data_IF_011713451923
#
_entry.id   IF_011713451923
#
_cell.length_a   1.000
_cell.length_b   1.000
_cell.length_c   1.000
_cell.angle_alpha   90.00
_cell.angle_beta   90.00
_cell.angle_gamma   90.00
#
_symmetry.space_group_name_H-M   'P 1'
#
loop_
_entity.id
_entity.type
_entity.pdbx_description
1 polymer ?
#
# COMPACT_ATOMS: atom_id res chain seq x y z
N UNK A 1 21.32 -15.81 5.14
CA UNK A 1 20.72 -15.48 6.63
C UNK A 1 20.31 -13.98 6.17
N UNK A 2 18.90 -13.32 6.67
CA UNK A 2 17.75 -12.05 6.60
C UNK A 2 18.94 -11.22 6.57
N UNK A 3 18.28 -9.90 6.64
CA UNK A 3 19.07 -8.42 6.93
C UNK A 3 17.95 -8.38 8.48
N UNK A 4 18.20 -8.18 9.37
CA UNK A 4 17.80 -7.42 10.65
C UNK A 4 16.86 -6.25 10.61
N UNK A 5 15.83 -6.61 10.68
CA UNK A 5 14.96 -5.52 10.83
C UNK A 5 13.33 -5.54 12.04
N UNK A 6 13.19 -4.51 11.94
CA UNK A 6 11.77 -4.27 13.10
C UNK A 6 10.77 -4.27 12.62
N UNK A 7 9.59 -5.11 12.61
CA UNK A 7 8.57 -4.69 12.23
C UNK A 7 7.24 -3.43 12.77
N UNK A 8 7.30 -2.61 11.86
CA UNK A 8 6.55 -1.41 12.86
C UNK A 8 5.01 -1.56 12.35
N UNK A 9 3.99 -2.62 11.61
CA UNK A 9 3.03 -3.09 11.53
C UNK A 9 2.36 -2.95 10.15
N UNK A 10 1.17 -2.87 9.96
CA UNK A 10 0.63 -3.84 8.75
C UNK A 10 0.15 -2.11 8.42
N UNK A 11 0.53 -2.00 6.63
CA UNK A 11 0.23 -0.79 6.52
C UNK A 11 -0.26 -0.85 4.62
N UNK A 12 -1.32 0.02 4.54
CA UNK A 12 -2.19 0.04 3.42
C UNK A 12 -1.97 1.14 2.97
N UNK A 13 -2.77 0.70 1.00
CA UNK A 13 -2.66 1.99 0.60
C UNK A 13 -3.31 1.53 -0.61
N UNK A 14 -4.35 2.61 -1.13
CA UNK A 14 -5.16 2.37 -1.93
C UNK A 14 -5.27 3.46 -3.14
N UNK A 15 -6.03 3.26 -4.25
CA UNK A 15 -6.82 4.38 -5.42
C UNK A 15 -8.03 3.90 -5.69
N UNK A 16 -8.85 4.66 -4.95
CA UNK A 16 -10.04 4.65 -5.41
C UNK A 16 -10.36 5.21 -6.59
N UNK A 17 -11.49 4.89 -7.63
CA UNK A 17 -12.50 5.54 -8.69
C UNK A 17 -13.77 5.47 -8.04
N UNK A 18 -14.24 6.88 -7.80
CA UNK A 18 -15.49 6.76 -7.36
C UNK A 18 -16.22 6.89 -8.12
N UNK A 19 -16.49 7.10 -9.43
CA UNK A 19 -17.35 7.45 -10.23
C UNK A 19 -16.77 6.44 -11.93
N UNK A 20 -17.78 6.07 -12.72
CA UNK A 20 -17.01 5.35 -14.22
C UNK A 20 -16.43 6.55 -14.75
N UNK A 21 -16.94 7.45 -15.00
CA UNK A 21 -15.97 8.90 -15.74
C UNK A 21 -14.98 9.51 -14.12
N UNK A 22 -14.40 9.10 -14.21
CA UNK A 22 -13.02 9.20 -12.94
C UNK A 22 -11.75 8.36 -13.70
N UNK A 23 -10.50 8.56 -13.28
CA UNK A 23 -9.63 8.22 -13.62
C UNK A 23 -9.70 6.43 -13.29
N UNK A 24 -9.40 5.32 -14.05
CA UNK A 24 -9.69 3.98 -13.47
C UNK A 24 -8.66 4.02 -12.09
N UNK A 25 -8.63 2.98 -11.41
CA UNK A 25 -8.24 2.73 -9.94
C UNK A 25 -6.77 2.19 -11.04
N UNK A 26 -5.43 2.89 -10.23
CA UNK A 26 -4.30 2.10 -10.35
C UNK A 26 -3.05 2.06 -9.87
N UNK A 27 -2.68 0.79 -9.59
CA UNK A 27 -1.94 -0.43 -8.27
C UNK A 27 -0.75 0.59 -8.03
N UNK A 28 0.10 1.58 -9.57
CA UNK A 28 1.63 1.96 -9.06
C UNK A 28 0.92 3.09 -7.76
N UNK A 29 -0.05 3.99 -8.24
CA UNK A 29 -0.49 4.95 -7.49
C UNK A 29 -0.96 4.27 -5.46
N UNK A 30 -1.67 3.20 -5.94
CA UNK A 30 -2.06 2.45 -4.66
C UNK A 30 -0.74 2.13 -3.64
N UNK A 31 0.10 1.58 -4.51
CA UNK A 31 1.41 1.15 -4.02
C UNK A 31 2.32 2.32 -3.39
N UNK A 32 2.52 3.88 -4.33
CA UNK A 32 3.24 4.91 -3.88
C UNK A 32 2.40 5.10 -2.63
N UNK A 33 1.16 4.87 -2.74
CA UNK A 33 0.68 5.52 -1.07
C UNK A 33 0.41 4.69 0.07
N UNK A 34 0.87 3.54 -0.46
CA UNK A 34 1.19 2.34 1.22
C UNK A 34 2.45 2.99 1.66
N UNK A 35 3.67 2.82 0.51
CA UNK A 35 4.88 3.59 0.92
C UNK A 35 4.54 5.11 1.94
N UNK A 36 3.87 5.97 1.70
CA UNK A 36 3.72 7.45 2.27
C UNK A 36 3.30 6.67 3.51
N UNK A 37 2.57 5.86 3.61
CA UNK A 37 2.03 5.47 4.48
C UNK A 37 2.55 5.37 5.61
N UNK A 38 3.65 4.06 5.22
CA UNK A 38 4.56 3.48 5.48
C UNK A 38 5.69 4.28 6.18
N UNK A 39 6.38 5.22 5.33
CA UNK A 39 6.92 6.59 5.78
C UNK A 39 6.27 7.45 7.25
N UNK A 40 4.99 7.58 7.24
CA UNK A 40 4.25 8.08 8.38
C UNK A 40 4.79 6.94 9.50
N UNK A 41 4.83 5.75 9.33
CA UNK A 41 5.35 5.08 10.80
C UNK A 41 6.77 4.90 11.11
N UNK A 42 7.65 5.64 10.58
CA UNK A 42 9.14 6.22 10.32
C UNK A 42 9.55 4.23 9.84
N UNK A 43 8.84 3.80 8.71
CA UNK A 43 10.12 2.60 8.20
C UNK A 43 10.55 3.48 6.86
N UNK A 44 11.33 2.72 6.35
CA UNK A 44 12.34 2.74 5.57
C UNK A 44 12.23 2.12 4.10
N UNK A 45 11.24 0.73 4.47
CA UNK A 45 10.76 -0.45 3.55
C UNK A 45 9.96 -0.70 3.87
N UNK A 46 8.98 -1.42 3.01
CA UNK A 46 7.86 -1.96 3.10
C UNK A 46 8.28 -3.25 2.41
N UNK A 47 7.77 -4.30 2.89
CA UNK A 47 7.25 -5.64 2.46
C UNK A 47 6.33 -6.05 2.24
N UNK A 48 5.78 -6.00 0.57
CA UNK A 48 4.39 -5.95 0.12
C UNK A 48 3.96 -7.23 -0.14
N UNK A 49 2.70 -7.53 0.28
CA UNK A 49 1.99 -8.57 0.45
C UNK A 49 1.10 -9.04 -0.83
N UNK A 50 0.34 -8.09 -1.46
CA UNK A 50 -0.58 -8.26 -2.19
C UNK A 50 -0.90 -6.93 -2.84
N UNK A 51 -1.77 -7.09 -3.94
CA UNK A 51 -1.84 -5.75 -4.87
C UNK A 51 -3.01 -5.70 -5.68
N UNK A 52 -4.43 -5.61 -5.66
CA UNK A 52 -5.46 -6.51 -6.09
C UNK A 52 -6.15 -5.33 -6.73
N UNK A 53 -7.27 -5.24 -7.74
CA UNK A 53 -8.24 -4.54 -8.05
C UNK A 53 -9.13 -5.12 -7.80
N UNK A 54 -10.04 -4.50 -6.72
CA UNK A 54 -11.79 -4.61 -6.57
C UNK A 54 -12.79 -3.93 -7.09
N UNK A 55 -13.74 -4.57 -7.09
CA UNK A 55 -15.15 -3.61 -7.44
C UNK A 55 -16.12 -3.93 -6.45
N UNK A 56 -17.04 -2.73 -6.55
CA UNK A 56 -18.00 -2.50 -5.45
C UNK A 56 -17.60 -2.86 -3.90
N UNK A 57 -16.33 -1.89 -3.66
CA UNK A 57 -16.29 -1.13 -2.53
C UNK A 57 -17.24 0.19 -2.18
N UNK A 58 -17.72 0.02 -0.66
CA UNK A 58 -18.15 1.09 -0.39
C UNK A 58 -17.70 2.23 -0.72
N UNK A 59 -18.60 3.61 -1.34
CA UNK A 59 -17.56 4.46 -1.99
C UNK A 59 -16.88 4.64 -3.48
N UNK A 60 -16.35 3.45 -3.64
CA UNK A 60 -15.51 3.10 -4.77
C UNK A 60 -16.41 2.29 -6.11
N UNK A 61 -16.57 2.85 -7.30
CA UNK A 61 -16.87 1.87 -8.43
C UNK A 61 -15.86 0.94 -8.59
N UNK A 62 -14.92 1.42 -8.46
CA UNK A 62 -13.28 0.52 -8.75
C UNK A 62 -12.27 0.77 -7.43
N UNK A 63 -11.20 -0.26 -7.01
CA UNK A 63 -10.15 0.37 -6.05
C UNK A 63 -9.27 -0.73 -6.21
N UNK A 64 -7.95 -0.10 -6.51
CA UNK A 64 -6.77 -0.56 -6.14
C UNK A 64 -6.48 -0.55 -5.03
N UNK A 65 -6.18 -1.75 -4.54
CA UNK A 65 -5.15 -1.50 -2.46
C UNK A 65 -4.29 -2.74 -3.13
N UNK A 66 -3.43 -1.90 -2.19
CA UNK A 66 -2.46 -2.63 -1.62
C UNK A 66 -2.39 -2.99 -0.31
N UNK A 67 -1.31 -4.03 0.32
CA UNK A 67 -1.25 -4.27 1.50
C UNK A 67 -0.05 -4.53 1.56
N UNK A 68 0.62 -4.56 2.89
CA UNK A 68 2.16 -5.18 3.45
C UNK A 68 2.30 -4.79 4.37
N UNK A 69 3.57 -5.10 5.33
CA UNK A 69 4.35 -4.44 6.42
C UNK A 69 5.22 -3.68 6.18
N UNK A 70 5.42 -2.49 7.41
CA UNK A 70 6.10 -1.59 7.29
C UNK A 70 7.05 -1.85 8.16
N UNK A 71 8.34 -2.24 7.67
CA UNK A 71 9.47 -2.32 8.07
C UNK A 71 10.66 -1.15 8.19
N UNK A 72 11.42 -1.04 9.11
CA UNK A 72 12.66 -0.54 9.90
C UNK A 72 13.91 -1.55 9.29
N UNK A 73 14.67 -1.37 8.67
CA UNK A 73 15.71 -2.11 8.09
C UNK A 73 17.11 -1.34 8.68
N UNK A 74 17.87 -2.04 9.33
CA UNK A 74 19.22 -1.60 9.88
C UNK A 74 19.86 -1.89 8.83
N UNK A 75 20.96 -1.39 8.75
CA UNK A 75 21.67 -1.34 8.10
C UNK A 75 22.73 -1.71 8.88
N UNK A 76 23.23 -2.80 8.97
CA UNK A 76 24.77 -2.86 9.57
C UNK A 76 25.47 -3.53 8.81
#
# INVERSE_FOLDING_TARGET
MGKPFRDLGEVSGDSCQVSNQDSPPNIPTARKRLQVNASKMKANAVLLHSCDVTSGTPGCYRQAVCVGSALNVSAK
#
